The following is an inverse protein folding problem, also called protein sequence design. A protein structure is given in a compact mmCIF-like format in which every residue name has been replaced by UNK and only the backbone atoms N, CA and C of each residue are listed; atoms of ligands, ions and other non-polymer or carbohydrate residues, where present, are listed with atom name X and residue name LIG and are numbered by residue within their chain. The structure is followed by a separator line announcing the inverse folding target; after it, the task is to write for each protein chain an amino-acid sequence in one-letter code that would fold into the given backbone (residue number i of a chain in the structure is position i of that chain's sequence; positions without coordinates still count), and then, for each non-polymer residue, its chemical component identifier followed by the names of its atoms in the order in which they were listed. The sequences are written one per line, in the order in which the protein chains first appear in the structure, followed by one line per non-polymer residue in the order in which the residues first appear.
data_IF_088935508314
#
_entry.id   IF_088935508314
#
_cell.length_a   1.000
_cell.length_b   1.000
_cell.length_c   1.000
_cell.angle_alpha   90.00
_cell.angle_beta   90.00
_cell.angle_gamma   90.00
#
_symmetry.space_group_name_H-M   'P 1'
#
loop_
_entity.id
_entity.type
_entity.pdbx_description
1 polymer ?
#
# COMPACT_ATOMS: atom_id res chain seq x y z
N UNK A 1 -6.93 -5.29 10.48
CA UNK A 1 -5.76 -4.53 9.98
C UNK A 1 -4.57 -5.27 9.15
N UNK A 2 -4.31 -4.95 7.84
CA UNK A 2 -3.49 -6.07 7.02
C UNK A 2 -2.07 -5.56 7.36
N UNK A 3 -1.31 -6.67 7.13
CA UNK A 3 0.04 -6.91 7.13
C UNK A 3 1.08 -6.16 6.14
N UNK A 4 2.12 -5.45 5.67
CA UNK A 4 2.86 -5.18 4.78
C UNK A 4 2.45 -6.31 3.36
N UNK A 5 3.14 -7.76 4.04
CA UNK A 5 3.22 -8.58 3.02
C UNK A 5 1.33 -9.01 2.38
N UNK A 6 0.66 -8.67 2.85
CA UNK A 6 -0.68 -8.56 2.50
C UNK A 6 -0.84 -7.60 1.55
N UNK A 7 -0.63 -6.40 1.69
CA UNK A 7 -0.69 -5.21 1.05
C UNK A 7 -0.08 -5.69 -0.02
N UNK A 8 1.38 -5.75 -0.15
CA UNK A 8 2.02 -6.42 -1.59
C UNK A 8 1.10 -7.37 -1.84
N UNK A 9 0.69 -8.17 -1.53
CA UNK A 9 0.00 -9.57 -2.80
C UNK A 9 -0.94 -8.84 -3.01
N UNK A 10 -2.04 -8.13 -2.70
CA UNK A 10 -3.13 -7.26 -3.13
C UNK A 10 -2.49 -6.61 -4.61
N UNK A 11 -1.46 -5.47 -3.72
CA UNK A 11 -0.91 -4.77 -4.54
C UNK A 11 -0.51 -5.43 -6.36
N UNK A 12 -0.03 -6.52 -6.19
CA UNK A 12 0.65 -7.53 -7.09
C UNK A 12 -0.73 -8.00 -8.03
N UNK A 13 -1.59 -8.71 -7.20
CA UNK A 13 -2.83 -8.94 -7.85
C UNK A 13 -3.68 -8.10 -8.74
N UNK A 14 -3.86 -6.75 -8.28
CA UNK A 14 -4.77 -5.70 -8.58
C UNK A 14 -3.63 -4.74 -9.45
N UNK A 15 -2.74 -5.73 -9.59
CA UNK A 15 -1.51 -4.86 -10.93
C UNK A 15 -1.25 -3.21 -10.38
N UNK A 16 -0.87 -2.71 -8.82
CA UNK A 16 -0.86 -1.59 -8.30
C UNK A 16 0.24 -1.57 -7.98
N UNK A 17 0.93 0.07 -8.84
CA UNK A 17 2.83 0.32 -8.53
C UNK A 17 2.86 0.40 -7.36
N UNK A 18 3.98 0.76 -6.92
CA UNK A 18 4.74 0.78 -5.12
C UNK A 18 4.35 2.25 -5.67
N UNK A 19 4.38 3.09 -6.69
CA UNK A 19 4.60 4.42 -6.58
C UNK A 19 3.34 4.94 -6.21
N UNK A 20 2.23 4.57 -6.78
CA UNK A 20 0.51 4.66 -7.12
C UNK A 20 -0.20 4.42 -4.98
N UNK A 21 0.56 3.48 -4.70
CA UNK A 21 0.64 3.03 -2.92
C UNK A 21 0.69 3.90 -2.16
N UNK A 22 2.46 4.60 -2.39
CA UNK A 22 2.90 5.35 -0.99
C UNK A 22 2.09 6.61 -1.52
N UNK A 23 2.38 6.90 -2.72
CA UNK A 23 1.89 8.40 -3.26
C UNK A 23 0.42 8.73 -2.69
N UNK A 24 -0.84 7.53 -2.23
CA UNK A 24 -2.28 8.01 -1.91
C UNK A 24 -2.02 7.69 -0.56
N UNK A 25 -0.83 6.89 0.22
CA UNK A 25 -1.20 6.32 1.31
C UNK A 25 0.01 8.13 2.17
N UNK A 26 0.05 8.61 1.16
CA UNK A 26 0.79 9.95 1.64
C UNK A 26 2.21 10.21 2.30
N UNK A 27 2.73 8.26 1.69
CA UNK A 27 4.15 8.08 2.42
C UNK A 27 5.25 8.09 1.56
N UNK A 28 6.41 9.06 1.90
CA UNK A 28 7.53 9.45 1.13
C UNK A 28 8.20 8.01 0.47
N UNK A 29 8.93 7.84 -0.77
CA UNK A 29 9.19 6.83 -0.89
C UNK A 29 10.27 6.49 -0.51
N UNK A 30 11.23 7.22 0.27
CA UNK A 30 12.30 6.98 1.44
C UNK A 30 11.59 5.52 2.68
N UNK A 31 10.59 5.88 3.17
CA UNK A 31 10.05 5.38 4.40
C UNK A 31 9.37 3.78 3.92
N UNK A 32 8.96 4.04 2.56
CA UNK A 32 8.69 2.79 1.71
C UNK A 32 9.92 2.00 1.08
N UNK A 33 10.61 2.42 0.99
CA UNK A 33 12.16 2.00 0.59
C UNK A 33 12.62 1.12 2.15
N UNK A 34 12.40 1.63 2.88
CA UNK A 34 13.23 1.43 4.65
C UNK A 34 12.10 -0.06 5.11
N UNK A 35 10.84 0.40 5.09
CA UNK A 35 9.95 -0.77 5.49
C UNK A 35 9.87 -1.91 4.74
N UNK A 36 10.02 -1.90 3.13
CA UNK A 36 10.08 -2.95 2.50
C UNK A 36 11.25 -3.87 2.33
N UNK A 37 12.27 -3.21 3.11
CA UNK A 37 13.68 -3.37 3.33
C UNK A 37 13.68 -4.27 5.21
N UNK A 38 12.57 -4.20 5.46
CA UNK A 38 12.82 -4.61 6.89
C UNK A 38 13.98 -4.16 7.79
N UNK A 39 14.49 -2.64 7.46
CA UNK A 39 15.18 -1.85 8.35
C UNK A 39 14.52 -1.33 8.92
N UNK A 40 13.16 -1.35 8.99
CA UNK A 40 12.62 -0.33 10.16
C UNK A 40 10.46 -1.04 9.72
N UNK A 41 10.59 -0.85 11.32
CA UNK A 41 9.06 -1.69 11.70
C UNK A 41 8.34 -0.74 11.28
N UNK A 42 7.31 -0.78 10.38
CA UNK A 42 6.40 0.31 9.76
C UNK A 42 5.53 0.78 10.98
N UNK A 43 5.45 1.89 11.13
CA UNK A 43 4.38 2.26 12.51
C UNK A 43 3.02 1.77 12.17
N UNK A 44 1.92 1.16 13.04
CA UNK A 44 1.20 1.57 13.05
C UNK A 44 0.12 1.81 11.93
N UNK A 45 0.59 3.21 12.25
CA UNK A 45 -0.54 4.04 11.11
C UNK A 45 0.32 4.20 10.26
N UNK A 46 1.42 4.13 9.46
CA UNK A 46 1.85 4.00 8.40
C UNK A 46 1.38 2.56 7.49
N UNK A 47 1.32 1.21 8.25
CA UNK A 47 0.42 0.11 7.88
C UNK A 47 -1.21 -0.03 7.66
N UNK A 48 -1.87 1.53 8.31
CA UNK A 48 -2.91 2.28 8.15
C UNK A 48 -3.16 2.58 7.15
N UNK A 49 -2.42 3.95 6.86
CA UNK A 49 -2.61 4.83 5.21
C UNK A 49 -2.45 4.02 4.17
N UNK A 50 -1.40 2.76 4.33
CA UNK A 50 -1.20 1.84 3.19
C UNK A 50 -2.79 1.03 2.92
N UNK A 51 -3.15 -0.08 4.38
CA UNK A 51 -4.24 -0.74 3.95
C UNK A 51 -5.36 0.47 3.33
N UNK A 52 -5.63 1.37 3.81
CA UNK A 52 -6.73 2.03 3.28
C UNK A 52 -6.45 2.72 2.26
N UNK A 53 -4.84 3.12 1.32
CA UNK A 53 -4.82 3.41 -0.02
C UNK A 53 -4.60 2.85 -0.93
N UNK A 54 -4.47 1.42 -0.47
CA UNK A 54 -4.77 0.40 -1.30
C UNK A 54 -6.22 -0.21 -1.57
N UNK A 55 -7.00 -0.16 -0.35
CA UNK A 55 -8.60 -0.37 -0.60
C UNK A 55 -9.15 0.91 -1.02
N UNK A 56 -8.74 1.77 -1.41
CA UNK A 56 -9.26 2.78 -2.30
C UNK A 56 -8.59 2.96 -3.52
N UNK A 57 -7.52 1.98 -3.80
CA UNK A 57 -7.00 1.93 -5.12
C UNK A 57 -7.51 1.00 -6.08
N UNK A 58 -8.26 0.33 -5.01
CA UNK A 58 -9.10 -1.24 -5.73
C UNK A 58 -9.88 -0.81 -6.06
N UNK A 59 -10.89 -0.18 -4.92
CA UNK A 59 -12.17 0.26 -5.21
C UNK A 59 -11.78 1.26 -7.10
N UNK A 60 -11.44 1.89 -6.68
CA UNK A 60 -11.33 2.72 -7.91
C UNK A 60 -10.79 2.21 -9.10
N UNK A 61 -10.54 0.85 -9.16
CA UNK A 61 -9.76 -0.05 -10.18
C UNK A 61 -10.99 -0.91 -10.52
N UNK A 62 -12.01 -1.72 -9.45
CA UNK A 62 -12.91 -2.57 -9.47
C UNK A 62 -14.07 -1.86 -9.45
N UNK A 63 -14.68 -0.77 -9.31
CA UNK A 63 -15.66 -0.15 -9.73
C UNK A 63 -15.82 0.16 -11.13
N UNK A 64 -14.67 0.08 -12.31
CA UNK A 64 -14.81 0.13 -13.66
C UNK A 64 -15.38 -1.18 -13.98
N UNK A 65 -16.09 -2.59 -13.28
CA UNK A 65 -16.91 -3.72 -13.33
C UNK A 65 -17.65 -3.94 -12.50
N UNK A 66 -18.55 -2.99 -12.59
CA UNK A 66 -19.95 -3.23 -12.18
C UNK A 66 -21.08 -2.85 -13.27
#
# INVERSE_FOLDING_TARGET
MRTFDQIEQLRKHYKITRKQLYERAGIHKETWRRTAQSKTSPNVKTLQDLSEAIDTLISERGDAHA
#
